data_IF_372350234409
#
_entry.id   IF_372350234409
#
_cell.length_a   1.000
_cell.length_b   1.000
_cell.length_c   1.000
_cell.angle_alpha   90.00
_cell.angle_beta   90.00
_cell.angle_gamma   90.00
#
_symmetry.space_group_name_H-M   'P 1'
#
loop_
_entity.id
_entity.type
_entity.pdbx_description
1 polymer ?
#
# COMPACT_ATOMS: atom_id res chain seq x y z
N UNK A 1 -7.28 -22.68 -20.37
CA UNK A 1 -8.56 -21.45 -20.66
C UNK A 1 -8.33 -20.01 -20.78
N UNK A 2 -8.10 -19.26 -21.31
CA UNK A 2 -7.49 -18.09 -21.53
C UNK A 2 -8.58 -17.31 -20.59
N UNK A 3 -8.38 -16.62 -19.42
CA UNK A 3 -9.39 -15.77 -18.91
C UNK A 3 -8.83 -14.47 -18.25
N UNK A 4 -9.01 -13.68 -18.49
CA UNK A 4 -8.84 -12.40 -18.31
C UNK A 4 -8.36 -12.44 -16.41
N UNK A 5 -7.75 -12.70 -15.73
CA UNK A 5 -7.94 -12.93 -14.76
C UNK A 5 -6.05 -12.37 -13.86
N UNK A 6 -5.83 -11.56 -14.68
CA UNK A 6 -4.02 -10.28 -14.40
C UNK A 6 -3.05 -11.67 -14.14
N UNK A 7 -3.71 -12.97 -15.17
CA UNK A 7 -2.29 -14.25 -15.08
C UNK A 7 -2.08 -14.42 -16.14
N UNK A 8 -1.07 -14.62 -17.13
CA UNK A 8 -0.34 -14.73 -18.27
C UNK A 8 -0.84 -16.41 -17.98
N UNK A 9 -2.32 -16.80 -18.84
CA UNK A 9 -2.56 -18.22 -19.28
C UNK A 9 -2.18 -18.49 -20.10
N UNK A 10 -1.69 -17.78 -20.99
CA UNK A 10 -1.06 -18.30 -22.66
C UNK A 10 0.79 -18.22 -22.51
N UNK A 11 0.82 -17.78 -21.42
CA UNK A 11 2.69 -17.76 -21.51
C UNK A 11 3.10 -16.60 -22.69
N UNK A 12 2.48 -15.50 -23.08
CA UNK A 12 2.53 -14.45 -24.02
C UNK A 12 1.87 -13.12 -23.74
N UNK A 13 1.01 -13.20 -22.83
CA UNK A 13 0.67 -11.71 -21.50
C UNK A 13 -0.34 -11.81 -22.94
N UNK A 14 -0.84 -12.52 -24.41
CA UNK A 14 -2.02 -12.32 -24.95
C UNK A 14 -3.54 -12.73 -24.60
N UNK A 15 -3.84 -13.01 -23.68
CA UNK A 15 -4.70 -13.46 -22.77
C UNK A 15 -5.15 -12.43 -21.98
N UNK A 16 -4.21 -10.85 -21.50
CA UNK A 16 -4.43 -9.55 -21.12
C UNK A 16 -4.27 -8.59 -22.01
N UNK A 17 -4.09 -8.82 -22.92
CA UNK A 17 -3.94 -8.14 -24.05
C UNK A 17 -5.25 -6.64 -24.56
N UNK A 18 -6.00 -7.43 -24.65
CA UNK A 18 -7.35 -7.13 -25.39
C UNK A 18 -8.45 -7.49 -24.43
N UNK A 19 -7.91 -6.99 -23.16
CA UNK A 19 -9.18 -7.36 -22.64
C UNK A 19 -9.54 -6.45 -21.71
N UNK A 20 -10.55 -6.16 -22.13
CA UNK A 20 -11.68 -5.11 -20.72
C UNK A 20 -11.93 -5.21 -19.72
N UNK A 21 -10.67 -5.14 -18.87
CA UNK A 21 -10.03 -5.40 -17.70
C UNK A 21 -11.67 -3.91 -17.00
N UNK A 22 -12.16 -4.92 -15.99
CA UNK A 22 -12.44 -3.36 -14.90
C UNK A 22 -11.71 -2.29 -14.93
N UNK A 23 -11.52 -0.77 -15.77
CA UNK A 23 -10.99 -0.10 -15.33
C UNK A 23 -11.15 0.23 -14.06
N UNK A 24 -10.31 0.42 -12.73
CA UNK A 24 -10.84 0.59 -11.37
C UNK A 24 -11.47 1.34 -11.59
N UNK A 25 -12.30 1.71 -10.55
CA UNK A 25 -13.26 3.01 -10.08
C UNK A 25 -12.45 3.97 -10.66
N UNK A 26 -12.77 4.95 -10.65
CA UNK A 26 -12.02 6.27 -9.94
C UNK A 26 -11.85 6.78 -8.91
N UNK A 27 -12.69 6.16 -7.88
CA UNK A 27 -12.10 5.49 -6.21
C UNK A 27 -11.46 4.53 -6.04
N UNK A 28 -11.08 3.89 -6.43
CA UNK A 28 -10.13 2.50 -6.26
C UNK A 28 -8.53 2.83 -7.01
N UNK A 29 -7.69 2.28 -5.82
CA UNK A 29 -6.21 2.52 -6.38
C UNK A 29 -6.13 1.12 -7.65
N UNK A 30 -5.30 1.64 -8.59
CA UNK A 30 -4.36 0.40 -8.95
C UNK A 30 -3.17 0.25 -8.53
N UNK A 31 -2.76 -0.88 -8.40
CA UNK A 31 -1.65 -1.43 -8.11
C UNK A 31 -0.74 -1.57 -9.10
N UNK A 32 0.64 -1.71 -8.78
CA UNK A 32 1.74 -1.91 -9.80
C UNK A 32 1.56 -3.19 -10.63
N UNK A 33 0.77 -4.28 -9.65
CA UNK A 33 0.59 -5.06 -10.83
C UNK A 33 -0.46 -5.12 -11.27
N UNK A 34 -1.48 -4.60 -11.00
CA UNK A 34 -2.51 -4.27 -12.12
C UNK A 34 -4.15 -4.30 -11.03
N UNK A 35 -3.87 -5.17 -9.92
CA UNK A 35 -4.89 -5.49 -8.89
C UNK A 35 -5.84 -4.25 -8.71
N UNK A 36 -7.09 -3.95 -8.25
CA UNK A 36 -7.72 -3.11 -7.70
C UNK A 36 -8.26 -2.94 -6.16
N UNK A 37 -7.77 -1.85 -5.36
CA UNK A 37 -7.93 -2.06 -4.02
C UNK A 37 -9.02 -0.76 -3.82
N UNK A 38 -8.93 -0.74 -2.63
CA UNK A 38 -9.77 0.52 -1.95
C UNK A 38 -8.56 1.45 -1.38
N UNK A 39 -9.46 2.69 -1.69
CA UNK A 39 -8.39 3.98 -0.95
C UNK A 39 -8.22 3.75 0.03
N UNK A 40 -8.79 3.27 0.95
CA UNK A 40 -8.30 2.89 2.51
C UNK A 40 -7.19 1.83 2.45
N UNK A 41 -6.91 1.02 1.74
CA UNK A 41 -5.72 0.29 1.52
C UNK A 41 -4.94 0.51 1.01
N UNK A 42 -4.55 2.29 0.72
CA UNK A 42 -3.40 2.61 0.27
C UNK A 42 -2.27 2.91 1.68
N UNK A 43 -1.40 3.25 2.14
CA UNK A 43 -0.66 3.24 3.55
C UNK A 43 -1.02 3.20 4.38
N UNK A 44 -2.06 2.09 4.10
CA UNK A 44 -2.59 1.13 5.45
C UNK A 44 -1.50 0.92 6.41
N UNK A 45 -0.57 0.60 6.14
CA UNK A 45 0.64 0.02 6.89
C UNK A 45 0.57 -1.54 6.63
N UNK A 46 -0.20 -1.85 5.81
CA UNK A 46 -0.51 -3.74 5.38
C UNK A 46 -0.06 -3.54 4.24
N UNK A 47 0.49 -4.72 3.31
CA UNK A 47 0.12 -5.27 1.81
C UNK A 47 -1.27 -5.34 1.31
N UNK A 48 -1.97 -5.18 0.83
CA UNK A 48 -3.02 -5.44 0.15
C UNK A 48 -2.88 -5.15 -1.04
N UNK A 49 -2.01 -4.68 -1.93
CA UNK A 49 -1.49 -5.68 -2.88
C UNK A 49 -0.29 -7.03 -3.06
N UNK A 50 -0.93 -7.73 -4.06
CA UNK A 50 0.29 -8.82 -3.83
C UNK A 50 1.39 -8.47 -4.09
N UNK A 51 1.75 -7.24 -4.73
CA UNK A 51 3.36 -6.80 -4.51
C UNK A 51 3.42 -5.21 -3.95
N UNK A 52 2.33 -5.52 -2.90
CA UNK A 52 2.73 -4.37 -1.43
C UNK A 52 2.60 -3.07 -2.21
N UNK A 53 2.31 -2.85 -3.69
CA UNK A 53 2.62 -1.64 -4.23
C UNK A 53 2.12 -0.52 -3.45
N UNK A 54 0.70 -0.29 -2.64
CA UNK A 54 0.24 0.09 -2.44
C UNK A 54 0.98 0.67 -0.76
N UNK A 55 2.02 -0.17 -0.76
CA UNK A 55 2.54 0.54 0.68
C UNK A 55 3.87 1.14 0.08
N UNK A 56 4.21 1.31 -0.86
CA UNK A 56 5.71 1.78 -1.90
C UNK A 56 5.25 2.84 -2.35
N UNK A 57 3.94 3.33 -3.12
CA UNK A 57 3.41 4.21 -3.34
C UNK A 57 2.61 5.29 -2.38
N UNK A 58 3.51 5.50 -1.75
CA UNK A 58 2.95 6.63 -0.52
C UNK A 58 3.71 8.10 -0.68
N UNK A 59 2.62 8.93 -0.50
CA UNK A 59 2.91 10.63 -0.75
C UNK A 59 3.89 10.62 0.75
N UNK A 60 4.95 11.37 0.67
CA UNK A 60 5.92 12.14 2.23
C UNK A 60 5.39 12.12 3.18
N UNK A 61 3.71 12.20 2.97
CA UNK A 61 2.55 12.58 4.37
C UNK A 61 2.29 11.84 5.02
N UNK A 62 1.93 10.00 4.43
CA UNK A 62 2.34 9.02 5.28
C UNK A 62 3.34 8.67 6.19
N UNK A 63 4.88 9.10 6.12
CA UNK A 63 5.60 9.14 7.13
C UNK A 63 6.08 9.79 8.07
N UNK A 64 5.50 9.69 9.23
CA UNK A 64 5.93 10.43 10.41
C UNK A 64 7.90 9.85 11.12
N UNK A 65 8.45 11.84 11.06
CA UNK A 65 9.65 11.20 11.35
C UNK A 65 9.96 11.25 12.84
N UNK A 66 10.36 10.17 13.60
CA UNK A 66 10.88 10.48 15.11
C UNK A 66 11.76 11.47 15.38
N UNK A 67 12.22 11.30 16.87
CA UNK A 67 13.09 12.20 16.98
C UNK A 67 14.78 12.01 16.76
N UNK A 68 14.94 10.94 16.53
CA UNK A 68 16.61 10.49 15.83
C UNK A 68 16.32 10.91 14.43
N UNK A 69 15.33 11.08 13.36
CA UNK A 69 15.29 11.73 12.08
C UNK A 69 14.75 10.00 11.39
N UNK A 70 14.48 8.64 11.85
CA UNK A 70 13.76 7.57 11.47
C UNK A 70 12.69 7.91 11.14
N UNK A 71 12.49 7.63 9.96
CA UNK A 71 10.45 7.52 9.61
C UNK A 71 9.79 5.94 9.51
N UNK A 72 8.96 6.78 10.28
CA UNK A 72 8.26 5.43 10.64
C UNK A 72 6.77 5.35 9.69
N UNK A 73 6.07 4.60 9.78
CA UNK A 73 4.46 4.81 9.00
C UNK A 73 3.52 5.28 10.01
N UNK A 74 2.92 6.52 9.54
CA UNK A 74 2.28 7.12 10.62
C UNK A 74 1.11 6.27 11.47
N UNK A 75 0.49 4.96 11.05
CA UNK A 75 -0.02 4.08 11.70
C UNK A 75 0.51 3.51 12.80
N UNK A 76 2.09 3.41 12.98
CA UNK A 76 2.92 3.52 14.24
C UNK A 76 2.58 4.65 15.12
N UNK A 77 2.03 5.37 15.06
CA UNK A 77 2.20 7.07 15.70
C UNK A 77 1.11 6.61 16.94
N UNK A 78 1.18 6.95 18.05
CA UNK A 78 0.09 6.42 18.90
C UNK A 78 -0.44 4.83 19.04
N UNK A 79 0.10 4.12 18.31
CA UNK A 79 -0.39 2.84 18.47
C UNK A 79 -0.48 1.62 19.55
N UNK A 80 0.10 2.25 20.53
CA UNK A 80 0.94 2.40 21.95
C UNK A 80 1.87 1.17 21.83
N UNK A 81 2.66 0.85 20.95
CA UNK A 81 4.04 0.11 20.50
C UNK A 81 5.15 1.11 20.59
N UNK A 82 6.12 0.79 20.88
CA UNK A 82 7.63 1.81 20.66
C UNK A 82 8.61 1.21 19.11
N UNK A 83 7.69 1.52 18.47
CA UNK A 83 8.34 1.42 16.43
C UNK A 83 9.36 2.59 16.82
N UNK A 84 9.46 3.83 17.07
CA UNK A 84 10.93 4.33 17.26
C UNK A 84 12.47 3.74 17.02
N UNK A 85 12.91 3.17 16.25
CA UNK A 85 14.06 2.37 16.89
C UNK A 85 15.21 3.66 17.74
N UNK A 86 15.33 3.79 18.83
CA UNK A 86 15.93 4.75 19.86
C UNK A 86 15.37 5.40 20.97
N UNK A 87 13.92 5.84 20.49
CA UNK A 87 13.12 7.03 21.26
C UNK A 87 11.78 6.13 21.16
N UNK A 88 11.12 6.75 22.10
CA UNK A 88 9.50 6.93 22.47
C UNK A 88 8.85 7.50 22.23
N UNK A 89 9.20 8.29 20.36
CA UNK A 89 8.71 9.72 20.16
C UNK A 89 7.34 9.71 19.76
N UNK A 90 7.06 8.24 19.27
CA UNK A 90 6.06 7.86 18.26
C UNK A 90 4.70 8.19 19.37
N UNK A 91 4.64 7.81 21.05
CA UNK A 91 4.29 7.48 21.54
C UNK A 91 4.15 8.45 22.96
N UNK A 92 5.30 9.64 23.03
CA UNK A 92 5.05 10.33 24.41
C UNK A 92 4.21 11.42 24.16
N UNK A 93 3.23 11.70 22.97
CA UNK A 93 2.84 13.21 22.80
C UNK A 93 1.52 12.71 22.25
N UNK A 94 1.07 11.78 22.21
CA UNK A 94 -0.59 10.89 22.31
C UNK A 94 -1.78 11.68 22.34
N UNK A 95 -2.19 12.98 21.39
CA UNK A 95 -3.44 13.71 22.08
C UNK A 95 -4.50 12.78 21.69
N UNK A 96 -5.44 12.41 22.78
CA UNK A 96 -6.38 11.26 22.88
C UNK A 96 -7.33 12.60 23.30
#
# INVERSE_FOLDING_TARGET
MATCDFVDNCGDGSDELDCSFRTCWKSEFRCDNGECIRPGFICDGMPDCKDGSDELVCGDDDFVTCGDGTKVHRYYWCDGWPDCPGDFSDELNCKF
#
